data_IF_962206583430
#
_entry.id   IF_962206583430
#
_cell.length_a   1.000
_cell.length_b   1.000
_cell.length_c   1.000
_cell.angle_alpha   90.00
_cell.angle_beta   90.00
_cell.angle_gamma   90.00
#
_symmetry.space_group_name_H-M   'P 1'
#
loop_
_entity.id
_entity.type
_entity.pdbx_description
1 polymer ?
#
# COMPACT_ATOMS: atom_id res chain seq x y z
N UNK A 1 44.85 25.73 -6.75
CA UNK A 1 44.96 25.53 -5.58
C UNK A 1 43.62 26.25 -4.99
N UNK A 2 42.28 24.84 -4.58
CA UNK A 2 40.97 25.35 -3.99
C UNK A 2 41.03 26.31 -2.95
N UNK A 3 40.20 27.43 -2.79
CA UNK A 3 40.57 27.65 -1.52
C UNK A 3 38.94 27.43 -0.69
N UNK A 4 39.23 27.29 0.64
CA UNK A 4 38.44 27.07 1.34
C UNK A 4 37.03 27.36 1.09
N UNK A 5 36.79 28.83 1.10
CA UNK A 5 35.25 29.64 0.57
C UNK A 5 34.97 29.08 -0.85
N UNK A 6 35.81 28.68 -1.80
CA UNK A 6 35.68 27.60 -2.92
C UNK A 6 34.95 26.63 -2.77
N UNK A 7 35.42 25.71 -2.42
CA UNK A 7 34.94 24.39 -1.54
C UNK A 7 33.78 24.52 -1.11
N UNK A 8 33.11 25.78 -0.05
CA UNK A 8 32.15 25.69 0.71
C UNK A 8 31.08 26.21 -0.11
N UNK A 9 31.22 27.05 -1.13
CA UNK A 9 30.25 27.15 -1.95
C UNK A 9 29.70 26.41 -3.42
N UNK A 10 30.65 25.14 -3.34
CA UNK A 10 30.24 24.20 -5.03
C UNK A 10 29.75 23.76 -3.99
N UNK A 11 29.66 23.50 -2.67
CA UNK A 11 29.43 22.16 -1.65
C UNK A 11 27.91 22.56 -1.32
N UNK A 12 27.39 23.86 -1.28
CA UNK A 12 26.37 24.06 -1.19
C UNK A 12 25.34 24.07 -2.28
N UNK A 13 26.00 24.28 -3.09
CA UNK A 13 25.45 23.94 -4.61
C UNK A 13 24.30 22.53 -4.87
N UNK A 14 25.54 21.71 -4.28
CA UNK A 14 24.79 19.99 -4.19
C UNK A 14 23.39 20.06 -3.95
N UNK A 15 23.41 21.35 -2.56
CA UNK A 15 22.28 20.43 -1.74
C UNK A 15 21.21 21.11 -2.18
N UNK A 16 21.10 21.84 -3.30
CA UNK A 16 19.92 22.68 -3.80
C UNK A 16 18.96 21.71 -5.47
N UNK A 17 20.09 21.11 -5.62
CA UNK A 17 19.42 19.66 -5.66
C UNK A 17 19.53 18.48 -5.42
N UNK A 18 17.98 18.74 -4.61
CA UNK A 18 17.12 17.74 -4.07
C UNK A 18 17.28 16.21 -4.34
N UNK A 19 17.76 14.93 -4.19
CA UNK A 19 17.53 13.81 -4.96
C UNK A 19 16.27 13.75 -5.09
N UNK A 20 15.34 13.32 -6.11
CA UNK A 20 13.99 12.98 -6.46
C UNK A 20 13.78 11.86 -5.35
N UNK A 21 13.08 12.09 -4.14
CA UNK A 21 12.96 10.50 -3.47
C UNK A 21 11.60 10.32 -4.05
N UNK A 22 12.17 9.69 -4.95
CA UNK A 22 10.81 8.92 -5.33
C UNK A 22 10.00 8.49 -4.24
N UNK A 23 9.22 8.44 -3.40
CA UNK A 23 8.27 7.76 -2.47
C UNK A 23 7.97 6.23 -3.41
N UNK A 24 9.18 5.59 -3.14
CA UNK A 24 8.86 4.25 -3.19
C UNK A 24 7.58 3.09 -2.22
N UNK A 25 6.50 3.41 -2.40
CA UNK A 25 5.60 2.78 -1.45
C UNK A 25 6.88 1.36 -1.17
N UNK A 26 7.19 1.17 -0.11
CA UNK A 26 7.52 0.32 0.89
C UNK A 26 7.05 -0.67 1.57
N UNK A 27 5.58 -0.33 1.28
CA UNK A 27 4.53 -1.16 1.90
C UNK A 27 4.61 -3.12 1.22
N UNK A 28 4.49 -3.91 1.92
CA UNK A 28 4.98 -5.25 1.44
C UNK A 28 3.82 -5.56 0.33
N UNK A 29 3.91 -6.39 -0.34
CA UNK A 29 2.67 -6.58 -1.69
C UNK A 29 2.18 -7.98 -0.93
N UNK A 30 1.03 -8.04 -0.99
CA UNK A 30 0.59 -9.63 -0.85
C UNK A 30 -0.76 -9.75 -1.43
N UNK A 31 -0.42 -11.23 -1.71
CA UNK A 31 -1.26 -11.65 -2.34
C UNK A 31 -2.64 -12.25 -1.30
N UNK A 32 -3.43 -12.02 -1.54
CA UNK A 32 -5.11 -12.44 -1.28
C UNK A 32 -5.05 -14.15 -1.96
N UNK A 33 -5.90 -15.36 -0.79
CA UNK A 33 -6.10 -16.35 -1.26
C UNK A 33 -7.11 -16.52 -0.22
N UNK A 34 -8.41 -16.85 -1.08
CA UNK A 34 -9.74 -17.42 -0.09
C UNK A 34 -10.56 -18.18 -1.04
N UNK A 35 -11.50 -18.79 -0.34
CA UNK A 35 -12.34 -19.98 -0.84
C UNK A 35 -13.45 -18.98 -1.46
N UNK A 36 -14.01 -18.26 -0.67
CA UNK A 36 -15.68 -17.26 -1.01
C UNK A 36 -15.44 -15.54 -0.22
N UNK A 37 -15.51 -14.57 -0.92
CA UNK A 37 -16.16 -13.70 0.01
C UNK A 37 -17.33 -13.43 -0.44
N UNK A 38 -18.65 -12.93 0.99
CA UNK A 38 -19.59 -12.84 1.07
C UNK A 38 -19.66 -12.24 2.74
N UNK A 39 -20.25 -11.52 2.40
CA UNK A 39 -21.56 -10.17 3.43
C UNK A 39 -20.68 -10.89 4.70
N UNK A 40 -20.31 -10.95 5.97
CA UNK A 40 -19.92 -11.29 7.51
C UNK A 40 -19.10 -12.18 7.38
N UNK A 41 -18.28 -12.78 6.15
CA UNK A 41 -17.39 -13.47 6.14
C UNK A 41 -15.90 -12.88 6.72
N UNK A 42 -15.31 -14.33 6.87
CA UNK A 42 -13.75 -13.76 7.33
C UNK A 42 -12.94 -13.37 6.07
N UNK A 43 -13.31 -14.46 5.16
CA UNK A 43 -12.28 -13.59 4.04
C UNK A 43 -12.91 -12.47 3.68
N UNK A 44 -14.29 -11.33 3.27
CA UNK A 44 -13.92 -10.16 3.76
C UNK A 44 -13.76 -9.61 4.72
N UNK A 45 -13.52 -9.86 6.07
CA UNK A 45 -12.83 -9.16 6.55
C UNK A 45 -11.59 -9.21 6.82
N UNK A 46 -10.75 -9.95 6.50
CA UNK A 46 -9.14 -9.40 6.63
C UNK A 46 -8.84 -8.90 4.93
N UNK A 47 -9.49 -9.21 3.77
CA UNK A 47 -9.44 -8.48 2.55
C UNK A 47 -9.51 -7.07 2.85
N UNK A 48 -10.78 -6.69 3.32
CA UNK A 48 -10.95 -4.77 3.85
C UNK A 48 -9.81 -4.86 5.05
N UNK A 49 -8.89 -5.43 6.07
CA UNK A 49 -8.32 -4.61 6.71
C UNK A 49 -6.86 -4.99 5.66
N UNK A 50 -6.90 -5.46 4.62
CA UNK A 50 -5.51 -5.36 3.64
C UNK A 50 -6.02 -4.60 2.68
N UNK A 51 -7.06 -4.36 2.56
CA UNK A 51 -6.91 -3.17 1.49
C UNK A 51 -7.52 -1.54 1.69
N UNK A 52 -8.21 -1.85 2.90
CA UNK A 52 -9.00 -0.19 3.31
C UNK A 52 -8.30 0.45 4.46
N UNK A 53 -8.07 -0.84 5.39
CA UNK A 53 -7.69 -0.32 6.78
C UNK A 53 -8.66 -1.21 7.91
N UNK A 54 -8.52 -0.18 9.00
CA UNK A 54 -9.50 -0.80 10.23
C UNK A 54 -9.05 0.07 11.27
N UNK A 55 -10.03 0.71 12.30
CA UNK A 55 -9.95 1.30 13.18
C UNK A 55 -9.64 -0.05 14.74
N UNK A 56 -8.67 0.68 15.58
CA UNK A 56 -7.99 0.18 16.13
C UNK A 56 -7.39 0.96 17.48
N UNK A 57 -7.97 0.73 18.68
CA UNK A 57 -7.43 1.54 19.94
C UNK A 57 -7.40 3.21 19.53
N UNK A 58 -8.78 2.94 19.12
CA UNK A 58 -9.64 4.56 19.34
C UNK A 58 -9.10 5.37 17.55
N UNK A 59 -8.43 4.98 16.68
CA UNK A 59 -7.65 5.40 15.67
C UNK A 59 -7.94 4.85 14.69
N UNK A 60 -8.12 5.45 13.23
CA UNK A 60 -7.72 4.58 12.33
C UNK A 60 -6.40 4.02 11.75
N UNK A 61 -6.04 2.74 11.35
CA UNK A 61 -5.19 2.30 11.50
C UNK A 61 -4.97 1.77 9.46
N UNK A 62 -4.14 2.40 8.96
CA UNK A 62 -3.88 2.36 7.86
C UNK A 62 -3.37 1.24 7.02
N UNK A 63 -3.64 0.43 6.16
CA UNK A 63 -2.93 -0.79 5.43
C UNK A 63 -1.68 -0.70 5.61
N UNK A 64 -1.22 -1.69 6.25
CA UNK A 64 0.62 -1.75 6.46
C UNK A 64 1.12 -3.03 5.03
N UNK A 65 0.42 -3.26 4.63
CA UNK A 65 0.47 -3.72 3.44
C UNK A 65 -0.51 -3.36 2.32
N UNK A 66 0.27 -4.00 0.99
CA UNK A 66 -0.82 -3.82 0.10
C UNK A 66 -1.15 -4.48 -1.14
N UNK A 67 -2.70 -4.87 -0.73
CA UNK A 67 -3.13 -5.50 -1.78
C UNK A 67 -2.13 -5.23 -3.77
N UNK A 68 -2.06 -6.63 -3.96
CA UNK A 68 -1.15 -7.01 -5.05
C UNK A 68 -1.99 -8.11 -5.95
N UNK A 69 -2.41 -9.10 -5.61
CA UNK A 69 -3.44 -9.76 -6.48
C UNK A 69 -4.60 -10.79 -5.84
N UNK A 70 -5.33 -10.78 -6.19
CA UNK A 70 -5.96 -11.95 -5.56
C UNK A 70 -6.43 -13.21 -6.56
N UNK A 71 -6.99 -14.52 -5.29
CA UNK A 71 -7.16 -15.80 -6.56
C UNK A 71 -8.54 -16.48 -5.17
N UNK A 72 -9.58 -16.17 -5.67
CA UNK A 72 -10.71 -16.90 -4.90
C UNK A 72 -11.09 -18.24 -5.63
N UNK A 73 -11.66 -19.30 -4.97
CA UNK A 73 -11.87 -20.72 -5.47
C UNK A 73 -13.73 -20.60 -6.00
N UNK A 74 -14.47 -20.11 -5.61
CA UNK A 74 -16.06 -19.88 -5.37
C UNK A 74 -16.03 -18.54 -5.64
N UNK A 75 -17.82 -18.76 -6.35
CA UNK A 75 -18.54 -17.80 -6.76
C UNK A 75 -20.01 -18.02 -6.41
N UNK A 76 -20.21 -18.03 -5.32
CA UNK A 76 -21.91 -18.17 -4.79
C UNK A 76 -22.44 -16.91 -5.29
N UNK A 77 -23.64 -16.89 -5.05
CA UNK A 77 -24.64 -15.89 -4.95
C UNK A 77 -24.30 -14.90 -3.76
N UNK A 78 -24.20 -13.61 -4.10
CA UNK A 78 -23.69 -12.90 -3.03
C UNK A 78 -21.96 -12.63 -2.84
N UNK A 79 -21.96 -13.48 -3.85
CA UNK A 79 -19.93 -12.91 -3.93
C UNK A 79 -19.67 -11.32 -4.27
N UNK A 80 -18.79 -11.06 -3.66
CA UNK A 80 -18.43 -9.31 -2.99
C UNK A 80 -16.96 -9.17 -3.99
N UNK A 81 -16.38 -10.27 -4.58
CA UNK A 81 -14.87 -10.46 -5.36
C UNK A 81 -15.12 -9.67 -6.28
N UNK A 82 -15.98 -9.51 -7.35
CA UNK A 82 -16.33 -8.27 -8.48
C UNK A 82 -16.00 -7.29 -8.05
N UNK A 83 -17.22 -6.72 -6.78
CA UNK A 83 -17.30 -4.66 -6.44
C UNK A 83 -15.59 -4.60 -5.75
N UNK A 84 -14.91 -5.72 -5.36
CA UNK A 84 -14.07 -5.61 -4.35
C UNK A 84 -12.43 -5.38 -4.93
N UNK A 85 -12.33 -5.88 -6.21
CA UNK A 85 -11.28 -5.82 -7.65
C UNK A 85 -11.49 -4.64 -8.15
N UNK A 86 -12.83 -4.22 -8.36
CA UNK A 86 -12.84 -2.79 -9.39
C UNK A 86 -12.84 -1.96 -8.13
N UNK A 87 -13.39 -1.95 -6.88
CA UNK A 87 -12.99 -0.80 -5.66
C UNK A 87 -11.61 -0.41 -5.49
N UNK A 88 -10.91 -1.75 -5.49
CA UNK A 88 -9.51 -1.30 -4.51
C UNK A 88 -8.06 -1.64 -6.11
N UNK A 89 -8.51 -1.86 -6.97
CA UNK A 89 -7.90 -1.74 -7.99
C UNK A 89 -6.67 -3.48 -7.71
N UNK A 90 -7.36 -4.56 -7.50
CA UNK A 90 -7.07 -5.91 -7.09
C UNK A 90 -6.48 -6.79 -8.34
#
# INVERSE_FOLDING_TARGET
MVSRRQFLAASAGLMLTGIPSRGADNRKRVAFLGTEIRQHSHAQHFLDRITAGQAWGGHWLEPSSRGASICIDQFPQGDLTPGRVERHGL
#
